data_IF_913451838448
#
_entry.id   IF_913451838448
#
_cell.length_a   1.000
_cell.length_b   1.000
_cell.length_c   1.000
_cell.angle_alpha   90.00
_cell.angle_beta   90.00
_cell.angle_gamma   90.00
#
_symmetry.space_group_name_H-M   'P 1'
#
loop_
_entity.id
_entity.type
_entity.pdbx_description
1 polymer ?
#
# COMPACT_ATOMS: atom_id res chain seq x y z
N UNK A 1 14.19 7.62 5.71
CA UNK A 1 12.85 6.95 4.28
C UNK A 1 12.95 5.56 4.41
N UNK A 2 13.86 4.24 4.98
CA UNK A 2 13.46 2.91 4.84
C UNK A 2 12.40 2.57 6.26
N UNK A 3 12.56 3.65 7.17
CA UNK A 3 11.49 3.23 8.27
C UNK A 3 10.20 3.51 7.67
N UNK A 4 10.08 4.72 7.37
CA UNK A 4 8.61 4.99 7.16
C UNK A 4 8.06 4.68 5.58
N UNK A 5 8.86 4.43 4.69
CA UNK A 5 8.71 3.17 3.44
C UNK A 5 7.99 1.96 4.01
N UNK A 6 8.66 1.18 5.16
CA UNK A 6 7.98 0.08 5.53
C UNK A 6 7.11 0.44 6.79
N UNK A 7 6.83 1.76 7.67
CA UNK A 7 5.18 1.75 7.97
C UNK A 7 4.62 2.00 6.92
N UNK A 8 4.71 2.70 5.83
CA UNK A 8 3.69 3.32 4.68
C UNK A 8 3.05 1.65 4.52
N UNK A 9 3.75 0.73 4.07
CA UNK A 9 3.37 -0.37 3.51
C UNK A 9 2.72 -1.51 3.81
N UNK A 10 3.17 -0.97 5.39
CA UNK A 10 1.85 -1.78 6.73
C UNK A 10 1.05 -1.07 6.84
N UNK A 11 0.71 -0.01 6.97
CA UNK A 11 -0.16 0.82 7.42
C UNK A 11 -1.36 0.40 6.15
N UNK A 12 -0.70 0.78 4.63
CA UNK A 12 -1.55 1.12 3.72
C UNK A 12 -2.21 2.92 3.55
N UNK A 13 -2.00 3.63 5.04
CA UNK A 13 -2.68 4.71 5.03
C UNK A 13 -1.38 5.48 5.24
N UNK A 14 -1.97 6.70 4.45
CA UNK A 14 -0.71 8.07 4.55
C UNK A 14 -1.19 8.76 5.61
N UNK A 15 -1.98 9.26 6.24
CA UNK A 15 -2.11 10.10 7.51
C UNK A 15 -1.31 9.30 9.01
N UNK A 16 -2.03 7.98 8.89
CA UNK A 16 -1.17 7.11 9.73
C UNK A 16 -0.02 7.31 9.75
N UNK A 17 0.63 6.91 8.80
CA UNK A 17 1.83 6.83 8.46
C UNK A 17 2.74 8.64 8.66
N UNK A 18 2.20 9.40 8.20
CA UNK A 18 2.68 10.99 8.56
C UNK A 18 2.65 11.36 9.97
N UNK A 19 1.40 11.00 10.91
CA UNK A 19 1.15 11.43 12.07
C UNK A 19 2.04 10.51 12.81
N UNK A 20 2.05 9.23 12.50
CA UNK A 20 3.34 8.31 13.14
C UNK A 20 4.77 8.96 13.32
N UNK A 21 5.13 9.09 12.13
CA UNK A 21 6.69 9.12 11.68
C UNK A 21 6.85 10.62 12.34
N UNK A 22 5.75 11.96 12.42
CA UNK A 22 6.40 13.12 12.61
C UNK A 22 6.25 13.41 14.49
N UNK A 23 4.89 12.57 14.89
CA UNK A 23 5.43 12.38 16.65
C UNK A 23 6.52 11.27 17.02
N UNK A 24 7.30 10.45 16.18
CA UNK A 24 8.07 9.86 16.68
C UNK A 24 9.19 10.42 15.84
N UNK A 25 9.68 10.43 14.97
CA UNK A 25 10.83 10.87 14.05
C UNK A 25 11.28 12.11 14.32
N UNK A 26 10.16 12.96 13.93
CA UNK A 26 10.20 14.71 13.63
C UNK A 26 11.07 15.40 15.04
N UNK A 27 10.60 14.75 16.62
CA UNK A 27 11.27 15.26 17.74
C UNK A 27 12.89 14.78 17.82
N UNK A 28 13.21 13.47 17.64
CA UNK A 28 14.39 12.99 17.85
C UNK A 28 15.45 13.90 16.39
N UNK A 29 14.86 13.71 14.87
CA UNK A 29 15.46 14.45 13.62
C UNK A 29 15.68 16.18 14.55
N UNK A 30 14.83 16.89 15.15
CA UNK A 30 14.95 18.08 15.44
C UNK A 30 16.08 17.80 16.49
N UNK A 31 16.07 17.30 17.47
CA UNK A 31 16.95 17.05 18.80
C UNK A 31 18.49 17.21 18.20
N UNK A 32 18.64 16.49 16.87
CA UNK A 32 19.75 15.86 16.64
C UNK A 32 20.46 16.80 15.62
N UNK A 33 19.91 17.90 15.54
CA UNK A 33 19.87 19.14 14.56
C UNK A 33 19.73 18.94 13.27
N UNK A 34 19.27 18.35 12.54
CA UNK A 34 18.67 18.22 11.56
C UNK A 34 17.76 19.27 11.04
N UNK A 35 18.39 19.95 9.92
CA UNK A 35 16.96 21.08 9.13
C UNK A 35 15.87 20.51 8.90
N UNK A 36 14.49 21.54 9.63
CA UNK A 36 13.30 21.08 10.05
C UNK A 36 12.50 21.30 8.49
N UNK A 37 13.57 21.54 7.35
CA UNK A 37 12.69 21.42 5.84
C UNK A 37 13.10 20.57 5.93
N UNK A 38 14.28 19.28 5.53
CA UNK A 38 14.99 18.30 5.44
C UNK A 38 13.75 17.29 6.15
N UNK A 39 13.89 16.91 7.30
CA UNK A 39 13.17 16.63 8.20
C UNK A 39 11.53 16.17 8.05
N UNK A 40 11.08 17.71 8.03
CA UNK A 40 9.43 17.10 7.38
C UNK A 40 9.28 16.69 6.12
N UNK A 41 10.21 17.61 5.24
CA UNK A 41 9.96 16.18 4.06
C UNK A 41 9.77 15.65 3.95
N UNK A 42 10.78 14.73 4.08
CA UNK A 42 11.24 13.28 3.87
C UNK A 42 10.53 12.94 4.96
N UNK A 43 9.43 12.53 5.96
CA UNK A 43 8.19 12.68 6.67
C UNK A 43 7.15 12.42 6.21
N UNK A 44 7.02 13.64 5.55
CA UNK A 44 5.74 13.40 4.36
C UNK A 44 5.99 12.99 3.12
N UNK A 45 7.28 12.99 2.66
CA UNK A 45 7.34 11.88 1.78
C UNK A 45 7.14 10.48 1.72
N UNK A 46 8.11 10.22 2.40
CA UNK A 46 8.26 8.48 3.09
C UNK A 46 6.72 7.89 3.57
N UNK A 47 5.68 8.93 4.21
CA UNK A 47 4.35 8.49 4.15
C UNK A 47 3.68 8.42 3.27
N UNK A 48 3.51 9.12 2.31
CA UNK A 48 3.24 8.93 1.36
C UNK A 48 3.29 7.54 0.16
N UNK A 49 4.23 6.69 0.17
CA UNK A 49 4.80 6.07 -0.44
C UNK A 49 4.02 4.61 -0.07
N UNK A 50 3.13 4.53 1.05
CA UNK A 50 1.95 3.59 1.48
C UNK A 50 0.70 3.71 0.14
N UNK A 51 0.98 4.45 -1.12
CA UNK A 51 -0.01 4.93 -1.36
C UNK A 51 0.25 3.65 -2.59
N UNK A 52 2.06 3.92 -3.31
CA UNK A 52 2.44 2.82 -4.29
C UNK A 52 3.04 1.55 -4.21
N UNK A 53 3.91 1.40 -3.25
CA UNK A 53 4.50 0.30 -2.16
C UNK A 53 3.17 -0.51 -1.95
N UNK A 54 3.59 -1.79 -2.13
CA UNK A 54 2.41 -2.84 -1.69
C UNK A 54 2.90 -3.78 -0.60
N UNK A 55 1.96 -3.91 -0.05
CA UNK A 55 0.11 -3.88 0.43
C UNK A 55 -0.09 -2.49 0.03
N UNK A 56 -0.94 -2.09 -1.04
CA UNK A 56 -1.82 -0.67 -1.02
C UNK A 56 -2.91 -0.60 -0.69
N UNK A 57 -3.50 -0.07 -0.14
CA UNK A 57 -5.15 0.60 -0.31
C UNK A 57 -5.59 1.10 -1.85
N UNK A 58 -4.83 1.75 -1.87
CA UNK A 58 -5.40 2.65 -3.19
C UNK A 58 -4.58 2.01 -4.51
N UNK A 59 -3.65 0.81 -4.18
CA UNK A 59 -3.80 0.05 -5.42
C UNK A 59 -4.73 -1.33 -5.85
N UNK A 60 -5.42 -1.57 -4.60
CA UNK A 60 -6.35 -2.11 -4.54
C UNK A 60 -7.62 -1.80 -5.15
N UNK A 61 -8.29 -0.52 -4.64
CA UNK A 61 -9.17 0.24 -5.13
C UNK A 61 -9.09 0.59 -6.58
N UNK A 62 -7.98 0.65 -6.75
CA UNK A 62 -7.75 1.49 -7.85
C UNK A 62 -7.75 -0.43 -9.24
N UNK A 63 -6.94 -1.28 -8.94
CA UNK A 63 -7.32 -2.15 -9.59
C UNK A 63 -8.76 -2.85 -9.29
N UNK A 64 -9.60 -2.44 -8.90
CA UNK A 64 -11.24 -2.56 -8.94
C UNK A 64 -11.61 -1.60 -9.91
N UNK A 65 -11.17 -0.33 -9.76
CA UNK A 65 -12.13 0.61 -10.39
C UNK A 65 -11.78 0.43 -11.99
N UNK A 66 -10.55 0.07 -12.58
CA UNK A 66 -9.54 -0.22 -13.68
C UNK A 66 -10.00 -1.26 -14.21
N UNK A 67 -10.71 -2.47 -13.52
CA UNK A 67 -10.37 -3.56 -14.22
C UNK A 67 -12.63 -3.31 -14.98
N UNK A 68 -13.20 -3.06 -14.08
CA UNK A 68 -14.49 -2.43 -14.32
C UNK A 68 -14.57 -1.70 -15.45
N UNK A 69 -13.53 -0.60 -15.85
CA UNK A 69 -13.28 0.52 -16.73
C UNK A 69 -12.45 -0.04 -18.07
N UNK A 70 -11.84 -1.53 -17.61
CA UNK A 70 -11.58 -1.92 -18.93
C UNK A 70 -12.41 -3.08 -19.41
N UNK A 71 -13.60 -3.76 -18.59
CA UNK A 71 -14.25 -4.29 -18.84
C UNK A 71 -15.64 -3.66 -20.00
N UNK A 72 -15.78 -2.31 -19.60
CA UNK A 72 -16.84 -1.15 -20.28
C UNK A 72 -15.91 -1.07 -21.43
N UNK A 73 -15.10 -0.92 -21.44
CA UNK A 73 -14.04 -0.27 -22.59
C UNK A 73 -14.01 -1.18 -23.84
N UNK A 74 -13.88 -2.85 -23.49
CA UNK A 74 -13.90 -4.10 -23.75
C UNK A 74 -15.57 -4.41 -25.02
N UNK A 75 -16.38 -4.00 -23.79
CA UNK A 75 -18.05 -3.71 -24.41
C UNK A 75 -18.18 -2.94 -25.77
N UNK A 76 -17.71 -1.54 -25.27
CA UNK A 76 -17.97 -0.68 -25.96
C UNK A 76 -17.19 -0.59 -27.53
N UNK A 77 -16.08 -1.31 -27.38
CA UNK A 77 -15.42 -1.82 -28.75
C UNK A 77 -15.76 -2.62 -29.22
N UNK A 78 -16.44 -3.90 -28.68
CA UNK A 78 -16.77 -5.48 -29.36
C UNK A 78 -15.73 -6.24 -29.68
N UNK A 79 -14.54 -5.61 -28.76
CA UNK A 79 -13.64 -6.80 -28.73
C UNK A 79 -13.59 -7.68 -27.77
N UNK A 80 -13.11 -9.47 -28.37
CA UNK A 80 -13.59 -10.31 -27.11
C UNK A 80 -12.47 -10.78 -26.44
N UNK A 81 -11.35 -9.91 -26.64
CA UNK A 81 -10.24 -9.51 -25.35
C UNK A 81 -10.69 -9.11 -23.82
N UNK A 82 -10.84 -9.64 -23.20
CA UNK A 82 -11.34 -8.98 -21.49
C UNK A 82 -9.55 -8.67 -21.09
N UNK A 83 -9.55 -7.52 -20.91
CA UNK A 83 -8.37 -6.47 -20.29
C UNK A 83 -8.99 -7.23 -18.84
N UNK A 84 -8.53 -8.34 -18.30
CA UNK A 84 -8.40 -8.61 -16.63
C UNK A 84 -7.75 -7.40 -15.97
N UNK A 85 -7.68 -6.69 -15.22
CA UNK A 85 -6.81 -6.26 -14.65
C UNK A 85 -6.73 -6.68 -12.60
N UNK A 86 -5.87 -7.74 -12.56
CA UNK A 86 -6.03 -8.04 -11.00
C UNK A 86 -5.71 -7.12 -10.40
N UNK A 87 -5.62 -7.15 -8.49
CA UNK A 87 -4.77 -6.70 -8.07
C UNK A 87 -3.26 -7.29 -7.69
N UNK A 88 -3.32 -8.37 -8.53
CA UNK A 88 -1.84 -8.57 -8.50
C UNK A 88 -0.92 -8.18 -9.67
N UNK A 89 -1.83 -7.82 -10.47
CA UNK A 89 -1.06 -6.96 -11.90
C UNK A 89 -0.30 -5.68 -10.87
N UNK A 90 -1.47 -5.27 -10.70
CA UNK A 90 -1.38 -3.60 -9.80
C UNK A 90 0.02 -3.62 -8.94
N UNK A 91 -0.56 -4.87 -7.77
CA UNK A 91 0.91 -4.43 -7.12
C UNK A 91 2.25 -5.32 -7.57
N UNK A 92 2.35 -5.81 -8.68
CA UNK A 92 3.33 -6.47 -9.49
C UNK A 92 4.07 -4.93 -10.50
N UNK A 93 2.93 -4.22 -11.03
CA UNK A 93 2.90 -3.06 -11.53
C UNK A 93 4.09 -1.65 -10.95
N UNK A 94 3.63 -2.19 -10.04
CA UNK A 94 3.97 -0.63 -8.91
C UNK A 94 5.39 -1.32 -8.10
N UNK A 95 5.78 -2.44 -8.00
CA UNK A 95 6.79 -2.63 -7.29
C UNK A 95 8.21 -2.03 -7.69
N UNK A 96 8.33 -2.14 -9.42
CA UNK A 96 9.72 -1.43 -9.54
C UNK A 96 9.18 0.04 -9.73
N UNK A 97 8.31 0.36 -10.01
CA UNK A 97 8.13 2.49 -9.88
C UNK A 97 8.53 2.50 -8.19
N UNK A 98 8.13 1.86 -7.01
CA UNK A 98 8.02 1.79 -6.02
C UNK A 98 9.19 2.03 -5.29
N UNK A 99 10.01 1.13 -5.17
CA UNK A 99 11.49 0.93 -5.00
C UNK A 99 12.45 2.16 -5.88
N UNK A 100 11.88 2.12 -7.09
CA UNK A 100 12.73 3.02 -7.80
C UNK A 100 12.60 4.71 -6.96
N UNK A 101 11.07 5.09 -6.42
CA UNK A 101 10.93 6.16 -6.22
C UNK A 101 11.74 6.07 -4.03
N UNK A 102 11.61 5.48 -3.67
CA UNK A 102 12.63 5.03 -2.17
C UNK A 102 14.04 5.07 -2.84
N UNK A 103 14.40 4.60 -4.15
CA UNK A 103 15.63 5.08 -4.32
C UNK A 103 15.93 6.01 -4.83
N UNK A 104 15.43 6.86 -5.01
CA UNK A 104 15.41 8.49 -5.75
C UNK A 104 15.41 9.56 -3.89
N UNK A 105 14.43 8.98 -3.18
CA UNK A 105 14.58 9.73 -2.31
C UNK A 105 15.53 9.08 -1.03
N UNK A 106 16.42 7.93 -1.19
CA UNK A 106 17.50 7.54 -0.75
C UNK A 106 18.87 8.48 -1.29
N UNK A 107 18.60 8.83 -2.87
CA UNK A 107 20.25 9.59 -3.19
C UNK A 107 19.69 11.08 -2.67
N UNK A 108 18.58 11.49 -2.94
CA UNK A 108 18.28 13.13 -2.51
C UNK A 108 19.02 13.07 -1.56
N UNK A 109 18.46 12.48 -0.28
CA UNK A 109 18.90 12.69 0.75
C UNK A 109 20.57 12.48 1.00
N UNK A 110 21.29 11.46 0.62
CA UNK A 110 22.53 11.29 0.25
C UNK A 110 23.05 12.50 -0.48
N UNK A 111 22.67 12.27 -1.58
CA UNK A 111 23.25 14.15 -1.82
C UNK A 111 23.53 15.30 -1.24
N UNK A 112 22.34 15.47 -0.39
CA UNK A 112 22.26 16.40 0.71
C UNK A 112 23.01 16.53 1.73
N UNK A 113 23.08 15.29 2.13
CA UNK A 113 23.98 15.15 3.11
C UNK A 113 25.60 15.52 2.66
N UNK A 114 26.29 14.83 1.70
CA UNK A 114 27.14 15.31 1.18
C UNK A 114 27.53 16.45 0.57
N UNK A 115 26.64 17.41 -0.04
CA UNK A 115 26.72 18.81 0.10
C UNK A 115 26.45 19.87 0.76
N UNK A 116 25.58 19.22 1.65
CA UNK A 116 24.98 20.23 3.03
C UNK A 116 25.10 19.31 4.28
N UNK A 117 26.34 19.08 5.00
CA UNK A 117 26.27 18.23 6.29
C UNK A 117 25.63 18.81 7.09
N UNK A 118 25.84 20.41 7.52
CA UNK A 118 25.11 20.65 7.96
C UNK A 118 23.73 20.98 8.43
N UNK A 119 22.80 20.38 7.52
CA UNK A 119 21.51 19.89 7.15
C UNK A 119 21.24 18.64 7.59
N UNK A 120 22.13 17.75 7.96
CA UNK A 120 22.65 16.90 7.95
C UNK A 120 23.23 16.28 8.97
N UNK A 121 23.46 16.64 10.09
CA UNK A 121 24.51 16.14 10.49
C UNK A 121 24.68 14.66 11.52
N UNK A 122 25.96 14.27 11.72
CA UNK A 122 26.09 12.98 12.10
C UNK A 122 25.10 13.04 13.61
N UNK A 123 24.29 11.72 14.21
CA UNK A 123 24.05 11.36 14.76
C UNK A 123 24.88 11.33 16.00
N UNK A 124 24.52 12.50 16.98
CA UNK A 124 25.42 12.51 18.61
C UNK A 124 24.95 11.42 19.37
N UNK A 125 25.93 10.82 20.13
CA UNK A 125 25.22 9.30 20.72
C UNK A 125 24.97 10.28 22.36
N UNK A 126 23.29 10.38 22.37
CA UNK A 126 23.04 10.54 23.51
C UNK A 126 22.72 9.86 24.58
N UNK A 127 23.71 8.93 24.87
CA UNK A 127 24.15 7.65 25.32
C UNK A 127 22.80 6.62 26.37
N UNK A 128 21.73 6.81 24.77
CA UNK A 128 20.96 5.56 24.70
C UNK A 128 21.33 4.26 24.79
N UNK A 129 21.15 3.64 25.54
CA UNK A 129 21.53 1.91 25.49
C UNK A 129 21.40 1.39 23.74
N UNK A 130 22.61 0.73 23.05
CA UNK A 130 22.20 0.35 21.56
C UNK A 130 21.35 -0.90 21.03
N UNK A 131 19.94 -0.64 20.54
CA UNK A 131 19.16 -0.92 20.53
C UNK A 131 20.18 -3.08 20.46
N UNK A 132 19.04 -3.84 20.89
CA UNK A 132 19.44 -5.38 21.10
C UNK A 132 18.75 -5.78 19.43
N UNK A 133 19.56 -6.70 19.06
CA UNK A 133 19.21 -7.53 17.96
C UNK A 133 17.89 -7.91 18.06
N UNK A 134 17.19 -8.66 18.72
CA UNK A 134 15.89 -9.01 19.17
C UNK A 134 15.16 -7.63 19.10
N UNK A 135 15.20 -6.65 19.83
CA UNK A 135 14.43 -5.32 19.54
C UNK A 135 14.30 -4.78 17.68
N UNK A 136 15.39 -4.99 16.99
CA UNK A 136 15.66 -4.64 15.83
C UNK A 136 14.73 -5.56 14.71
N UNK A 137 14.64 -7.33 14.73
CA UNK A 137 14.59 -8.27 14.70
C UNK A 137 12.74 -7.86 14.63
N UNK A 138 12.44 -8.19 15.48
CA UNK A 138 10.79 -7.95 16.33
C UNK A 138 10.39 -6.56 15.64
N UNK A 139 11.06 -5.23 15.60
CA UNK A 139 10.72 -4.07 15.54
C UNK A 139 10.11 -3.93 14.15
N UNK A 140 11.30 -3.84 12.54
CA UNK A 140 11.36 -4.06 11.40
C UNK A 140 11.41 -5.33 10.61
N UNK A 141 11.78 -6.58 11.46
CA UNK A 141 11.43 -8.06 10.85
C UNK A 141 10.45 -8.33 10.66
N UNK A 142 9.60 -8.60 11.59
CA UNK A 142 7.81 -8.93 11.77
C UNK A 142 7.48 -8.16 10.93
N UNK A 143 6.97 -6.89 11.07
CA UNK A 143 5.85 -6.08 9.60
C UNK A 143 6.79 -7.01 8.04
N UNK A 144 7.91 -6.70 7.56
CA UNK A 144 8.71 -7.30 6.92
C UNK A 144 8.32 -8.46 6.18
N UNK A 145 8.36 -9.51 7.47
CA UNK A 145 7.93 -10.91 7.19
C UNK A 145 6.37 -10.80 6.60
N UNK A 146 5.89 -10.24 7.25
CA UNK A 146 4.03 -10.30 6.91
C UNK A 146 3.94 -9.85 5.52
N UNK A 147 4.55 -8.44 5.16
CA UNK A 147 4.46 -7.69 4.21
C UNK A 147 5.01 -9.03 2.61
N UNK A 148 6.69 -9.19 2.94
CA UNK A 148 7.14 -10.42 2.06
C UNK A 148 5.90 -11.76 1.83
N UNK A 149 5.51 -12.50 3.20
CA UNK A 149 4.58 -13.45 2.43
C UNK A 149 3.38 -13.40 1.99
N UNK A 150 2.65 -12.09 2.70
CA UNK A 150 1.40 -11.51 1.72
C UNK A 150 1.27 -11.48 0.66
N UNK A 151 2.62 -10.94 -0.08
CA UNK A 151 2.78 -10.07 -1.42
C UNK A 151 3.20 -11.36 -2.36
N UNK A 152 4.36 -12.19 -1.73
CA UNK A 152 4.57 -13.45 -2.10
C UNK A 152 3.47 -14.43 -2.47
N UNK A 153 2.59 -14.35 -1.12
CA UNK A 153 1.35 -15.46 -1.68
C UNK A 153 0.21 -15.29 -2.90
N UNK A 154 0.11 -13.59 -3.02
CA UNK A 154 -0.73 -12.63 -3.99
C UNK A 154 0.01 -12.66 -5.58
N UNK A 155 1.32 -12.43 -5.52
CA UNK A 155 2.28 -12.56 -6.82
C UNK A 155 2.81 -13.94 -7.45
N UNK A 156 2.69 -14.91 -6.48
CA UNK A 156 3.19 -16.59 -6.80
C UNK A 156 2.02 -17.14 -6.70
N UNK A 157 0.65 -16.50 -6.98
CA UNK A 157 -0.05 -17.18 -7.49
C UNK A 157 -0.79 -18.22 -6.83
N UNK A 158 -0.89 -17.96 -5.29
CA UNK A 158 -1.23 -18.87 -4.08
C UNK A 158 -2.32 -18.83 -3.06
N UNK A 159 -2.79 -17.37 -3.69
CA UNK A 159 -3.93 -17.08 -2.75
C UNK A 159 -4.53 -15.77 -3.43
N UNK A 160 -5.55 -15.88 -3.76
CA UNK A 160 -6.43 -14.08 -4.06
C UNK A 160 -5.90 -13.29 -3.05
N UNK A 161 -5.73 -12.25 -3.51
CA UNK A 161 -5.56 -10.74 -2.52
C UNK A 161 -6.48 -10.98 -0.92
N UNK A 162 -7.75 -11.57 -1.49
CA UNK A 162 -9.03 -11.50 -0.06
C UNK A 162 -8.02 -12.51 0.77
N UNK A 163 -7.56 -13.58 0.79
CA UNK A 163 -7.35 -15.00 0.94
C UNK A 163 -5.81 -14.43 1.62
N UNK A 164 -5.12 -13.96 1.19
CA UNK A 164 -4.06 -13.32 1.33
C UNK A 164 -3.70 -12.15 2.35
N UNK A 165 -5.03 -11.31 2.73
CA UNK A 165 -5.14 -10.22 3.70
C UNK A 165 -5.70 -11.12 4.70
N UNK A 166 -6.42 -12.28 4.91
CA UNK A 166 -6.31 -13.04 5.92
C UNK A 166 -5.54 -13.83 6.75
N UNK A 167 -4.52 -14.22 5.65
CA UNK A 167 -3.65 -14.68 6.33
C UNK A 167 -2.46 -13.67 6.89
N UNK A 168 -2.39 -12.19 6.63
CA UNK A 168 -1.96 -10.99 6.71
C UNK A 168 -2.21 -10.95 8.45
N UNK A 169 -3.60 -10.75 7.86
CA UNK A 169 -4.18 -10.53 9.62
C UNK A 169 -3.57 -11.60 10.91
N UNK A 170 -4.13 -13.30 10.80
CA UNK A 170 -3.85 -14.26 11.52
C UNK A 170 -2.26 -14.09 11.37
N UNK A 171 -0.98 -13.60 10.86
CA UNK A 171 -0.18 -13.09 10.94
C UNK A 171 0.31 -11.98 11.71
N UNK A 172 -0.60 -11.02 11.59
CA UNK A 172 -0.52 -9.63 12.75
C UNK A 172 -0.67 -10.01 14.20
N UNK A 173 -2.22 -10.98 13.95
CA UNK A 173 -2.21 -11.31 15.65
C UNK A 173 -1.23 -12.09 16.50
N UNK A 174 -1.04 -13.25 15.45
CA UNK A 174 0.28 -14.19 16.10
C UNK A 174 1.79 -13.24 16.70
N UNK A 175 1.68 -12.20 15.85
CA UNK A 175 3.00 -11.83 16.01
C UNK A 175 3.03 -10.50 17.34
N UNK A 176 1.72 -10.00 17.03
CA UNK A 176 1.19 -9.27 18.17
C UNK A 176 1.38 -9.53 19.67
N UNK A 177 0.24 -10.57 19.27
CA UNK A 177 0.42 -11.37 20.40
C UNK A 177 1.88 -12.09 20.78
N UNK A 178 2.57 -12.60 20.40
CA UNK A 178 4.01 -13.06 21.00
C UNK A 178 4.70 -11.81 21.02
N UNK A 179 4.87 -10.85 21.01
CA UNK A 179 5.00 -9.55 21.26
C UNK A 179 5.06 -8.89 22.64
N UNK A 180 4.01 -9.08 22.82
CA UNK A 180 2.86 -8.58 24.04
C UNK A 180 2.62 -9.90 25.03
N UNK A 181 3.05 -11.07 24.98
CA UNK A 181 3.13 -12.26 25.82
C UNK A 181 4.62 -12.50 26.09
N UNK A 182 5.49 -11.67 25.32
CA UNK A 182 7.01 -11.83 25.73
C UNK A 182 7.31 -10.86 26.56
N UNK A 183 6.59 -9.73 26.33
CA UNK A 183 6.71 -8.72 27.86
C UNK A 183 6.27 -9.26 29.07
N UNK A 184 4.79 -10.11 29.24
CA UNK A 184 4.12 -10.88 30.53
C UNK A 184 4.54 -11.44 30.92
N UNK A 185 5.63 -12.20 30.52
CA UNK A 185 6.27 -13.33 30.91
C UNK A 185 5.86 -14.82 30.98
N UNK A 186 4.40 -14.72 30.39
CA UNK A 186 3.67 -16.35 30.33
C UNK A 186 4.30 -17.24 29.23
N UNK A 187 5.80 -17.76 29.55
CA UNK A 187 5.97 -19.14 29.10
C UNK A 187 5.04 -19.90 28.16
N UNK A 188 3.90 -20.33 28.27
CA UNK A 188 2.92 -21.31 27.96
C UNK A 188 2.34 -20.48 26.71
N UNK A 189 1.31 -19.69 27.13
CA UNK A 189 1.13 -18.18 25.89
C UNK A 189 2.37 -18.22 24.37
N UNK A 190 3.65 -17.97 25.21
CA UNK A 190 4.54 -18.01 24.05
C UNK A 190 4.82 -19.15 23.10
N UNK A 191 4.95 -20.29 23.58
CA UNK A 191 4.57 -21.26 23.34
C UNK A 191 3.75 -22.09 22.39
N UNK A 192 2.41 -21.68 23.13
CA UNK A 192 1.67 -21.65 21.31
C UNK A 192 1.09 -20.62 20.47
N UNK A 193 1.62 -19.73 20.74
CA UNK A 193 1.40 -18.47 19.62
C UNK A 193 2.95 -18.96 18.76
N UNK A 194 3.87 -19.54 19.03
CA UNK A 194 4.99 -19.99 18.21
C UNK A 194 4.79 -20.91 17.17
N UNK A 195 3.77 -21.99 18.24
CA UNK A 195 3.32 -23.00 17.48
C UNK A 195 2.59 -22.20 16.35
N UNK A 196 1.67 -22.10 16.49
CA UNK A 196 0.73 -21.21 15.84
C UNK A 196 1.58 -20.86 14.82
N UNK A 197 2.80 -20.34 14.60
CA UNK A 197 3.38 -19.46 13.56
C UNK A 197 3.95 -20.88 12.84
N UNK A 198 4.39 -21.78 13.65
CA UNK A 198 5.23 -22.82 12.75
C UNK A 198 4.43 -24.10 12.01
N UNK A 199 3.33 -23.53 12.72
CA UNK A 199 2.26 -24.50 11.89
C UNK A 199 2.11 -24.11 10.25
N UNK A 200 2.06 -22.69 10.46
CA UNK A 200 1.98 -22.39 8.97
C UNK A 200 2.77 -22.87 7.93
N UNK A 201 3.85 -23.06 8.50
CA UNK A 201 5.05 -23.21 7.51
C UNK A 201 5.19 -25.10 7.84
N UNK A 202 3.79 -25.73 8.52
CA UNK A 202 4.09 -26.95 8.33
C UNK A 202 2.90 -27.33 7.55
N UNK A 203 1.81 -26.65 7.13
CA UNK A 203 0.55 -26.63 6.00
C UNK A 203 1.36 -26.21 5.10
N UNK A 204 1.99 -25.28 4.94
CA UNK A 204 2.84 -25.09 3.21
C UNK A 204 3.69 -26.25 2.89
N UNK A 205 4.57 -27.05 3.69
CA UNK A 205 5.47 -28.20 3.52
C UNK A 205 4.59 -29.26 2.89
N UNK A 206 3.31 -29.34 4.12
CA UNK A 206 2.78 -30.58 3.77
C UNK A 206 2.19 -30.43 2.58
N UNK A 207 1.63 -29.57 2.47
CA UNK A 207 0.75 -29.22 1.14
C UNK A 207 1.85 -29.71 -0.28
N UNK A 208 3.28 -29.28 0.11
CA UNK A 208 4.28 -29.46 -1.21
C UNK A 208 4.43 -31.04 -0.92
N UNK A 209 4.37 -31.92 -0.10
CA UNK A 209 4.79 -33.15 0.01
C UNK A 209 3.33 -33.94 -0.16
N UNK A 210 2.19 -33.67 0.29
CA UNK A 210 1.08 -34.97 0.25
C UNK A 210 0.27 -34.19 -0.82
N UNK A 211 -0.63 -34.66 -1.43
CA UNK A 211 -2.05 -34.27 -2.42
C UNK A 211 -3.08 -34.26 -1.38
N UNK A 212 -3.30 -32.78 -0.77
CA UNK A 212 -4.58 -33.06 0.05
C UNK A 212 -5.79 -33.04 -0.56
N UNK A 213 -6.15 -33.03 -1.83
CA UNK A 213 -7.58 -33.07 -2.34
C UNK A 213 -8.43 -34.26 -1.62
N UNK A 214 -9.53 -33.81 -1.20
CA UNK A 214 -10.50 -35.07 -0.41
C UNK A 214 -11.65 -35.08 -1.17
N UNK A 215 -11.47 -34.58 -2.37
CA UNK A 215 -12.48 -34.60 -3.42
C UNK A 215 -11.92 -35.71 -4.58
N UNK A 216 -10.87 -36.52 -4.41
CA UNK A 216 -10.96 -37.81 -5.15
C UNK A 216 -11.40 -38.99 -4.91
N UNK A 217 -11.56 -39.95 -5.80
CA UNK A 217 -12.06 -41.12 -5.92
C UNK A 217 -11.53 -42.27 -4.73
N UNK A 218 -10.37 -42.13 -4.47
CA UNK A 218 -9.42 -42.85 -4.29
C UNK A 218 -8.05 -42.60 -3.38
N UNK A 219 -8.09 -41.61 -1.91
CA UNK A 219 -6.99 -41.70 -1.45
C UNK A 219 -5.94 -42.87 -1.00
N UNK A 220 -4.84 -42.02 -1.41
CA UNK A 220 -3.95 -43.17 -0.96
C UNK A 220 -3.42 -43.02 0.66
N UNK A 221 -2.99 -43.90 1.39
CA UNK A 221 -2.79 -44.06 2.62
C UNK A 221 -1.95 -43.12 3.44
N UNK A 222 -0.36 -43.06 2.39
CA UNK A 222 0.26 -41.56 2.39
C UNK A 222 -0.77 -40.15 2.68
N UNK A 223 -1.26 -40.18 1.36
CA UNK A 223 -2.37 -39.04 1.57
C UNK A 223 -3.14 -38.75 2.48
N UNK A 224 -3.57 -39.81 3.24
CA UNK A 224 -4.65 -39.45 4.66
C UNK A 224 -3.92 -38.90 5.60
N UNK A 225 -2.69 -39.69 5.63
CA UNK A 225 -1.77 -39.42 7.05
C UNK A 225 -1.59 -37.42 6.52
N UNK A 226 -1.23 -37.21 5.12
CA UNK A 226 -1.20 -35.90 5.04
C UNK A 226 -2.26 -35.43 5.45
N UNK A 227 -3.15 -35.70 5.23
CA UNK A 227 -5.03 -34.59 5.85
C UNK A 227 -4.91 -34.52 6.93
N UNK A 228 -4.74 -35.84 7.52
CA UNK A 228 -4.56 -36.17 9.09
C UNK A 228 -3.63 -34.54 10.06
N UNK A 229 -2.20 -34.86 9.05
CA UNK A 229 -1.55 -33.85 9.87
C UNK A 229 -1.47 -32.31 9.51
N UNK A 230 -2.42 -32.23 8.09
CA UNK A 230 -2.88 -30.71 8.05
C UNK A 230 -3.66 -30.60 8.91
N UNK A 231 -4.69 -31.38 9.08
CA UNK A 231 -6.33 -30.75 10.20
C UNK A 231 -5.26 -30.51 11.60
N UNK A 232 -4.48 -31.18 11.74
CA UNK A 232 -3.97 -31.15 13.47
C UNK A 232 -3.13 -29.89 13.71
N UNK A 233 -2.39 -29.52 12.21
CA UNK A 233 -1.49 -28.15 12.01
C UNK A 233 -2.84 -27.20 11.87
N UNK A 234 -3.58 -27.03 11.22
CA UNK A 234 -4.83 -26.13 11.22
C UNK A 234 -5.30 -26.00 12.69
N UNK A 235 -5.76 -27.16 13.41
CA UNK A 235 -6.08 -26.90 14.70
C UNK A 235 -5.03 -26.16 15.71
N UNK A 236 -3.74 -26.30 15.49
CA UNK A 236 -2.73 -25.63 16.35
C UNK A 236 -2.80 -24.09 15.02
N UNK A 237 -3.00 -23.86 14.65
CA UNK A 237 -3.03 -22.63 13.91
C UNK A 237 -4.19 -21.51 14.41
N UNK A 238 -5.07 -21.99 14.48
CA UNK A 238 -6.56 -21.43 14.94
C UNK A 238 -5.96 -21.39 16.70
N UNK A 239 -6.00 -22.14 17.11
CA UNK A 239 -5.52 -22.04 18.57
C UNK A 239 -4.82 -21.31 19.12
N UNK A 240 -3.51 -21.09 18.31
CA UNK A 240 -2.37 -19.89 18.43
C UNK A 240 -3.22 -18.30 18.20
N UNK A 241 -4.19 -18.53 16.68
CA UNK A 241 -4.48 -16.97 16.46
C UNK A 241 -5.80 -16.82 17.51
N UNK A 242 -6.77 -17.97 18.36
CA UNK A 242 -7.06 -17.37 19.43
C UNK A 242 -6.28 -16.75 20.57
N UNK A 243 -5.41 -18.21 21.14
CA UNK A 243 -4.62 -17.06 22.03
C UNK A 243 -3.87 -15.63 21.64
N UNK A 244 -3.56 -15.32 20.62
CA UNK A 244 -3.13 -13.95 20.26
C UNK A 244 -4.13 -13.08 20.44
N UNK A 245 -5.88 -13.36 19.93
CA UNK A 245 -6.52 -12.53 20.32
C UNK A 245 -7.11 -11.92 21.66
N UNK A 246 -7.21 -13.68 22.73
CA UNK A 246 -6.82 -13.44 24.12
C UNK A 246 -6.15 -12.51 24.40
N UNK A 247 -4.66 -12.32 24.39
CA UNK A 247 -3.52 -11.51 24.45
C UNK A 247 -3.71 -9.83 24.15
N UNK A 248 -4.22 -10.17 22.44
CA UNK A 248 -4.59 -8.56 22.31
C UNK A 248 -5.93 -7.63 23.24
N UNK A 249 -6.31 -8.64 23.57
CA UNK A 249 -8.06 -8.28 24.26
C UNK A 249 -7.81 -7.78 25.37
N UNK A 250 -6.50 -8.82 26.81
CA UNK A 250 -6.38 -8.44 27.91
C UNK A 250 -5.48 -7.14 27.48
N UNK A 251 -4.41 -6.95 26.78
CA UNK A 251 -3.46 -5.63 26.67
C UNK A 251 -4.46 -4.93 26.40
N UNK A 252 -6.18 -4.38 25.88
CA UNK A 252 -6.79 -3.67 25.19
C UNK A 252 -6.49 -3.09 23.88
N UNK A 253 -5.73 -3.51 23.36
CA UNK A 253 -5.10 -3.38 21.89
C UNK A 253 -6.67 -4.11 20.70
N UNK A 254 -6.95 -4.98 21.26
CA UNK A 254 -7.48 -5.33 19.91
C UNK A 254 -9.06 -4.74 20.04
N UNK A 255 -9.62 -3.80 20.62
CA UNK A 255 -10.61 -3.14 20.35
C UNK A 255 -10.07 -1.59 20.05
N UNK A 256 -9.64 -1.50 20.20
CA UNK A 256 -8.86 -0.06 19.21
C UNK A 256 -8.51 -0.77 18.11
N UNK A 257 -8.16 -1.39 17.30
CA UNK A 257 -7.42 -2.32 16.17
C UNK A 257 -9.13 -2.25 15.38
N UNK A 258 -10.23 -2.80 16.28
CA UNK A 258 -11.08 -3.27 15.23
C UNK A 258 -12.10 -2.27 15.11
N UNK A 259 -12.45 -1.76 15.81
CA UNK A 259 -12.94 0.10 15.86
C UNK A 259 -11.95 0.58 14.62
N UNK A 260 -10.74 0.69 14.69
CA UNK A 260 -10.22 1.59 13.24
C UNK A 260 -10.34 0.89 12.10
N UNK A 261 -10.67 -0.53 11.83
CA UNK A 261 -10.33 -1.48 10.59
C UNK A 261 -12.05 -1.06 10.41
N UNK A 262 -13.45 -1.38 11.32
CA UNK A 262 -14.88 -0.60 10.69
C UNK A 262 -15.11 0.76 10.10
N UNK A 263 -14.08 1.83 11.09
CA UNK A 263 -14.48 2.99 10.94
C UNK A 263 -14.44 3.24 9.22
N UNK A 264 -12.45 2.69 8.95
CA UNK A 264 -12.30 2.23 7.32
C UNK A 264 -13.32 2.15 6.34
N UNK A 265 -13.94 0.71 6.61
CA UNK A 265 -14.42 0.15 5.86
C UNK A 265 -15.82 0.43 6.10
N UNK A 266 -16.58 1.23 6.47
CA UNK A 266 -17.49 1.99 6.85
C UNK A 266 -17.28 2.76 6.20
N UNK A 267 -16.61 3.76 5.59
CA UNK A 267 -16.11 5.00 5.15
C UNK A 267 -16.00 4.60 3.60
N UNK A 268 -15.51 3.24 3.70
CA UNK A 268 -14.92 3.19 1.91
C UNK A 268 -16.48 2.57 1.38
N UNK A 269 -17.01 1.81 2.61
CA UNK A 269 -18.22 1.55 1.51
C UNK A 269 -19.40 2.75 1.74
N UNK A 270 -19.42 3.52 2.38
CA UNK A 270 -20.27 4.96 2.16
C UNK A 270 -19.92 6.01 0.96
N UNK A 271 -18.79 5.69 0.72
CA UNK A 271 -18.41 6.14 -0.47
C UNK A 271 -18.51 6.00 -1.64
N UNK A 272 -18.16 4.36 -1.83
CA UNK A 272 -18.87 3.89 -2.79
C UNK A 272 -20.60 3.85 -3.38
N UNK A 273 -20.97 3.82 -2.14
CA UNK A 273 -22.38 3.67 -2.75
C UNK A 273 -22.71 5.42 -3.17
N UNK A 274 -22.32 5.69 -2.03
CA UNK A 274 -22.23 7.63 -3.58
C UNK A 274 -22.12 7.63 -4.25
N UNK A 275 -20.78 7.23 -4.77
CA UNK A 275 -20.05 7.35 -5.89
C UNK A 275 -20.72 6.64 -6.88
N UNK A 276 -21.39 5.29 -7.21
CA UNK A 276 -22.49 5.09 -7.67
C UNK A 276 -23.45 5.45 -8.08
N UNK A 277 -24.20 5.97 -7.10
CA UNK A 277 -25.05 6.62 -7.33
C UNK A 277 -24.71 8.07 -8.20
N UNK A 278 -23.93 8.75 -7.46
CA UNK A 278 -23.48 9.82 -8.71
C UNK A 278 -23.56 9.17 -10.01
N UNK A 279 -22.26 7.92 -10.61
CA UNK A 279 -22.18 7.43 -11.74
C UNK A 279 -22.95 7.38 -12.33
N UNK A 280 -24.53 7.07 -11.76
CA UNK A 280 -25.44 5.77 -12.44
C UNK A 280 -26.53 7.72 -12.67
N UNK A 281 -26.51 8.49 -11.76
CA UNK A 281 -26.94 10.02 -12.38
C UNK A 281 -26.14 10.73 -13.58
N UNK A 282 -24.80 10.42 -13.35
CA UNK A 282 -24.30 11.58 -14.26
C UNK A 282 -24.21 10.86 -15.64
N UNK A 283 -24.34 9.18 -15.67
CA UNK A 283 -24.67 8.64 -17.14
C UNK A 283 -25.93 8.84 -17.56
N UNK A 284 -27.02 8.79 -16.54
CA UNK A 284 -28.26 8.86 -17.03
C UNK A 284 -28.68 10.54 -17.77
N UNK A 285 -27.75 11.08 -17.56
CA UNK A 285 -27.68 12.70 -18.35
C UNK A 285 -26.76 12.85 -19.77
N UNK A 286 -26.10 11.61 -19.74
CA UNK A 286 -25.14 11.45 -21.07
C UNK A 286 -23.49 12.03 -20.71
N UNK A 287 -23.17 12.26 -19.23
CA UNK A 287 -22.09 12.55 -19.11
C UNK A 287 -20.82 12.27 -19.15
N UNK A 288 -20.83 10.77 -19.38
CA UNK A 288 -20.16 9.96 -19.96
C UNK A 288 -19.48 9.92 -20.98
N UNK A 289 -20.56 10.31 -22.25
CA UNK A 289 -20.38 10.52 -23.65
C UNK A 289 -19.95 12.01 -23.89
N UNK A 290 -20.02 13.23 -23.12
CA UNK A 290 -19.63 14.22 -22.85
C UNK A 290 -18.48 13.98 -22.32
N UNK A 291 -17.59 13.53 -21.48
CA UNK A 291 -16.28 12.96 -21.62
C UNK A 291 -15.10 12.73 -22.37
N UNK A 292 -16.04 11.15 -22.73
CA UNK A 292 -15.70 11.01 -23.95
C UNK A 292 -15.34 11.74 -25.56
N UNK A 293 -16.41 12.67 -25.78
CA UNK A 293 -16.01 13.64 -26.87
C UNK A 293 -15.30 14.13 -26.51
N UNK A 294 -15.22 15.19 -25.11
CA UNK A 294 -13.56 15.86 -24.82
C UNK A 294 -12.22 15.50 -24.73
N UNK A 295 -12.37 14.17 -24.13
CA UNK A 295 -10.91 13.40 -24.15
C UNK A 295 -10.96 13.21 -25.70
N UNK A 296 -11.51 12.38 -26.47
CA UNK A 296 -11.50 12.29 -28.05
C UNK A 296 -11.17 13.78 -28.57
N UNK A 297 -10.94 15.07 -28.54
CA UNK A 297 -11.57 16.30 -28.99
C UNK A 297 -10.08 16.97 -28.45
N UNK A 298 -8.89 16.15 -28.15
CA UNK A 298 -7.94 17.34 -27.29
C UNK A 298 -7.01 17.17 -28.19
N UNK A 299 -6.43 18.57 -28.13
CA UNK A 299 -5.31 18.47 -28.95
C UNK A 299 -4.38 17.61 -28.49
N UNK A 300 -3.55 16.91 -29.51
CA UNK A 300 -2.37 16.41 -28.97
C UNK A 300 -2.86 14.55 -29.58
N UNK A 301 -4.38 14.23 -29.59
CA UNK A 301 -4.75 12.86 -29.25
C UNK A 301 -4.57 12.47 -28.28
N UNK A 302 -4.62 11.34 -28.41
CA UNK A 302 -4.52 9.95 -26.83
C UNK A 302 -3.28 10.71 -25.76
N UNK A 303 -2.27 11.50 -25.87
CA UNK A 303 -1.40 12.17 -24.79
C UNK A 303 -2.22 13.20 -24.55
N UNK A 304 -2.96 14.00 -25.37
CA UNK A 304 -3.37 15.19 -24.74
C UNK A 304 -4.87 15.14 -23.86
N UNK A 305 -5.55 13.66 -24.22
CA UNK A 305 -6.31 13.22 -23.53
C UNK A 305 -5.83 12.75 -22.02
N UNK A 306 -4.33 12.01 -21.83
CA UNK A 306 -3.68 11.91 -20.73
C UNK A 306 -3.56 12.59 -19.88
N UNK A 307 -2.73 13.55 -20.47
CA UNK A 307 -2.40 15.14 -19.91
C UNK A 307 -3.02 15.48 -19.02
N UNK A 308 -4.40 16.12 -20.08
CA UNK A 308 -5.66 16.37 -19.67
C UNK A 308 -6.36 15.79 -18.25
N UNK A 309 -6.35 14.31 -18.46
CA UNK A 309 -6.83 13.54 -17.27
C UNK A 309 -5.81 13.38 -15.53
N UNK A 310 -4.72 13.44 -16.33
CA UNK A 310 -3.24 13.60 -15.39
C UNK A 310 -3.44 14.87 -14.43
N UNK A 311 -3.77 16.00 -14.90
CA UNK A 311 -4.18 17.25 -14.39
C UNK A 311 -5.25 17.87 -13.69
N UNK A 312 -6.72 16.90 -14.20
CA UNK A 312 -7.40 17.29 -13.96
C UNK A 312 -7.52 16.31 -12.43
N UNK A 313 -7.27 14.85 -12.81
CA UNK A 313 -6.99 14.44 -10.91
C UNK A 313 -5.83 14.83 -10.49
N UNK A 314 -4.71 15.37 -10.55
CA UNK A 314 -3.90 16.16 -9.92
C UNK A 314 -4.35 17.30 -9.01
N UNK A 315 -5.61 18.02 -9.56
CA UNK A 315 -6.30 19.28 -8.87
C UNK A 315 -7.40 18.76 -8.22
N UNK A 316 -7.92 17.91 -8.23
CA UNK A 316 -9.30 17.68 -7.96
C UNK A 316 -8.31 16.97 -6.45
N UNK A 317 -6.72 16.24 -6.42
CA UNK A 317 -6.07 15.03 -5.16
C UNK A 317 -5.91 16.50 -4.07
N UNK A 318 -6.18 17.70 -4.39
CA UNK A 318 -5.89 18.71 -3.61
C UNK A 318 -7.30 18.77 -2.33
N UNK A 319 -8.70 18.55 -2.83
CA UNK A 319 -9.90 19.02 -2.07
C UNK A 319 -10.19 17.38 -1.88
N UNK A 320 -10.21 15.92 -2.46
CA UNK A 320 -10.61 14.72 -2.39
C UNK A 320 -9.31 13.91 -1.86
N UNK A 321 -10.03 13.25 -1.24
CA UNK A 321 -8.84 12.08 -0.72
C UNK A 321 -9.10 11.12 -1.97
N UNK A 322 -8.14 10.33 -2.02
CA UNK A 322 -7.70 9.40 -3.17
C UNK A 322 -8.95 8.38 -3.41
N UNK A 323 -9.78 7.97 -2.28
CA UNK A 323 -10.59 7.00 -2.55
C UNK A 323 -12.07 7.88 -3.55
N UNK A 324 -12.38 9.15 -3.30
CA UNK A 324 -13.41 9.56 -3.86
C UNK A 324 -13.13 9.79 -5.38
N UNK A 325 -11.62 10.12 -5.34
CA UNK A 325 -10.93 9.89 -7.42
C UNK A 325 -10.92 8.93 -7.68
N UNK A 326 -10.95 7.77 -6.80
CA UNK A 326 -10.63 6.68 -7.49
C UNK A 326 -12.20 5.38 -7.54
N UNK A 327 -13.69 5.95 -6.97
CA UNK A 327 -14.24 5.77 -7.62
C UNK A 327 -15.46 6.47 -7.96
N UNK A 328 -15.06 7.73 -8.29
CA UNK A 328 -16.19 9.03 -8.61
C UNK A 328 -15.35 9.39 -10.60
N UNK A 329 -14.01 9.75 -10.14
CA UNK A 329 -13.04 10.26 -11.72
C UNK A 329 -12.59 9.11 -12.26
N UNK A 330 -11.87 7.91 -11.91
CA UNK A 330 -11.42 6.75 -12.77
C UNK A 330 -12.29 6.37 -13.54
N UNK A 331 -13.44 5.82 -13.29
CA UNK A 331 -14.36 5.03 -13.54
C UNK A 331 -14.90 6.30 -15.03
N UNK A 332 -15.22 7.24 -14.90
CA UNK A 332 -15.49 8.24 -16.04
C UNK A 332 -14.28 8.11 -16.82
N UNK A 333 -13.17 8.53 -16.58
CA UNK A 333 -12.15 8.94 -17.41
C UNK A 333 -11.22 7.84 -18.28
N UNK A 334 -11.19 6.10 -16.86
CA UNK A 334 -10.27 5.25 -17.61
C UNK A 334 -10.95 4.89 -19.01
N UNK A 335 -12.32 4.88 -19.10
CA UNK A 335 -12.85 3.77 -20.19
C UNK A 335 -11.94 4.47 -21.16
N UNK A 336 -12.31 5.73 -21.75
CA UNK A 336 -12.00 6.55 -22.97
C UNK A 336 -10.59 6.23 -23.10
N UNK A 337 -9.42 6.13 -21.97
CA UNK A 337 -8.33 6.13 -22.20
C UNK A 337 -7.56 4.78 -22.54
N UNK A 338 -8.62 3.94 -22.12
CA UNK A 338 -8.70 2.15 -22.54
C UNK A 338 -8.59 2.67 -24.11
N UNK A 339 -9.93 2.73 -24.61
CA UNK A 339 -10.32 2.62 -25.78
C UNK A 339 -9.30 3.53 -26.38
N UNK A 340 -8.81 4.37 -26.18
CA UNK A 340 -7.59 5.26 -26.88
C UNK A 340 -6.16 4.60 -27.19
N UNK A 341 -6.49 3.14 -26.89
CA UNK A 341 -5.20 1.87 -26.36
C UNK A 341 -4.19 2.40 -25.41
N UNK A 342 -4.49 2.80 -24.60
CA UNK A 342 -3.32 2.98 -23.10
C UNK A 342 -3.81 1.12 -22.41
N UNK A 343 -2.55 1.23 -22.07
CA UNK A 343 -2.30 -0.18 -21.17
C UNK A 343 -2.99 0.17 -19.55
N UNK A 344 -3.90 -1.14 -19.22
CA UNK A 344 -4.73 -0.59 -18.30
C UNK A 344 -3.85 -0.64 -17.09
N UNK A 345 -2.63 -1.38 -16.77
CA UNK A 345 -1.88 -1.58 -15.49
C UNK A 345 -1.12 -0.38 -15.60
N UNK A 346 -0.75 -0.11 -16.95
CA UNK A 346 0.49 1.43 -16.85
C UNK A 346 -0.28 2.48 -16.43
N UNK A 347 -1.93 2.75 -17.24
CA UNK A 347 -2.81 3.67 -16.62
C UNK A 347 -2.88 3.76 -15.16
N UNK A 348 -2.95 2.82 -14.88
CA UNK A 348 -3.68 2.49 -13.18
C UNK A 348 -2.30 2.89 -12.34
N UNK A 349 -0.99 2.41 -12.71
CA UNK A 349 0.05 3.09 -11.86
C UNK A 349 0.38 4.58 -11.99
N UNK A 350 0.41 5.21 -13.70
CA UNK A 350 0.60 6.53 -13.31
C UNK A 350 -0.64 7.33 -12.94
N UNK A 351 -1.50 6.91 -12.83
CA UNK A 351 -2.91 6.88 -11.69
C UNK A 351 -2.52 7.27 -10.23
N UNK A 352 -2.06 6.12 -10.00
CA UNK A 352 -1.57 5.88 -8.28
C UNK A 352 -0.29 6.84 -7.85
N UNK A 353 0.65 7.22 -8.98
CA UNK A 353 2.07 8.40 -8.73
C UNK A 353 1.14 9.72 -9.00
N UNK A 354 0.23 9.51 -9.87
CA UNK A 354 0.27 11.55 -9.96
C UNK A 354 -0.77 11.66 -8.44
N UNK A 355 -1.79 11.07 -8.18
CA UNK A 355 -2.29 10.78 -6.67
C UNK A 355 -1.78 10.96 -5.45
N UNK A 356 -0.54 10.36 -5.79
CA UNK A 356 0.49 10.51 -4.35
C UNK A 356 1.42 11.90 -4.31
N UNK A 357 1.55 12.35 -5.95
CA UNK A 357 2.32 13.67 -5.74
C UNK A 357 1.38 14.70 -5.72
N UNK A 358 0.45 14.67 -6.05
CA UNK A 358 -0.85 15.66 -5.35
C UNK A 358 -1.06 15.84 -3.75
N UNK A 359 -0.97 14.39 -3.30
CA UNK A 359 -1.13 14.07 -1.76
C UNK A 359 0.24 14.85 -1.21
N UNK A 360 1.09 14.96 -1.36
CA UNK A 360 2.49 15.99 -1.17
C UNK A 360 2.69 17.45 -1.65
N UNK A 361 1.33 18.07 -2.31
CA UNK A 361 1.76 19.17 -3.18
C UNK A 361 1.14 20.22 -2.06
N UNK A 362 1.66 21.14 -1.94
CA UNK A 362 1.47 22.03 -1.68
C UNK A 362 0.36 23.29 -2.40
N UNK A 363 -0.75 23.89 -1.82
CA UNK A 363 -1.19 24.46 -0.56
C UNK A 363 -1.61 23.13 0.38
N UNK A 364 -2.54 22.31 -0.21
CA UNK A 364 -3.39 21.45 0.39
C UNK A 364 -3.17 19.97 0.52
N UNK A 365 -1.95 19.46 -0.18
CA UNK A 365 -1.62 18.25 0.46
C UNK A 365 -1.96 17.63 1.53
N UNK A 366 -2.83 16.54 1.87
CA UNK A 366 -3.47 16.01 2.45
C UNK A 366 -1.93 14.89 3.60
N UNK A 367 -0.97 15.05 2.95
CA UNK A 367 0.20 14.65 3.88
C UNK A 367 1.03 15.68 4.45
N UNK A 368 0.82 16.73 4.12
CA UNK A 368 1.30 18.22 4.54
C UNK A 368 0.45 18.60 5.75
N UNK A 369 -0.86 18.03 5.47
CA UNK A 369 -1.88 18.65 6.66
C UNK A 369 -1.89 17.67 7.94
N UNK A 370 -1.67 16.55 7.67
CA UNK A 370 -1.52 15.33 8.74
C UNK A 370 0.07 15.53 9.27
N UNK A 371 1.11 16.21 8.72
CA UNK A 371 2.64 16.21 9.23
C UNK A 371 1.55 18.08 9.98
N UNK A 372 0.92 18.73 9.63
CA UNK A 372 1.30 19.97 10.20
C UNK A 372 0.41 19.71 11.57
N UNK A 373 -0.39 19.01 11.75
CA UNK A 373 -1.29 18.55 12.83
C UNK A 373 -1.03 17.82 14.08
N UNK A 374 0.30 17.43 13.41
CA UNK A 374 0.89 16.31 14.73
C UNK A 374 2.51 17.59 14.83
N UNK A 375 2.79 17.90 14.15
CA UNK A 375 4.18 18.91 14.25
C UNK A 375 4.36 19.64 15.19
N UNK A 376 5.25 20.09 16.00
CA UNK A 376 5.31 21.29 16.99
C UNK A 376 5.15 22.36 16.56
N UNK A 377 4.66 23.07 17.45
CA UNK A 377 4.41 24.95 17.01
C UNK A 377 5.71 25.57 16.52
N UNK A 378 7.12 24.89 16.69
CA UNK A 378 8.03 25.24 16.65
C UNK A 378 8.75 25.43 14.99
N UNK A 379 7.74 24.48 14.54
CA UNK A 379 7.77 24.54 12.83
C UNK A 379 6.46 24.97 12.34
N UNK A 380 7.13 25.73 11.43
CA UNK A 380 6.49 26.84 10.24
C UNK A 380 5.90 26.01 8.96
N UNK A 381 4.55 26.46 8.82
CA UNK A 381 4.14 25.58 7.85
C UNK A 381 4.67 26.07 6.71
N UNK A 382 5.56 26.94 6.44
CA UNK A 382 6.58 27.31 4.84
C UNK A 382 7.69 26.91 5.12
N UNK A 383 8.23 25.81 6.59
CA UNK A 383 9.61 24.59 6.55
C UNK A 383 8.70 23.97 5.81
N UNK A 384 7.56 23.19 6.11
CA UNK A 384 6.86 21.97 5.70
C UNK A 384 6.66 21.88 4.27
N UNK A 385 6.20 22.78 3.47
CA UNK A 385 6.07 23.16 2.57
C UNK A 385 7.40 23.05 1.38
N UNK A 386 8.19 24.10 1.74
CA UNK A 386 9.81 23.61 1.05
C UNK A 386 10.47 22.75 1.22
N UNK A 387 10.17 21.68 2.51
CA UNK A 387 10.58 20.43 2.76
C UNK A 387 10.32 19.34 1.70
N UNK A 388 8.59 19.73 1.36
CA UNK A 388 8.41 18.81 0.40
C UNK A 388 8.65 19.22 -1.46
N UNK A 389 9.00 20.33 -1.59
CA UNK A 389 9.33 20.67 -3.61
C UNK A 389 10.36 19.73 -3.69
N UNK A 390 11.51 19.17 -3.17
CA UNK A 390 12.34 17.96 -3.69
C UNK A 390 11.62 16.81 -4.01
N UNK A 391 10.98 16.49 -3.00
CA UNK A 391 10.54 15.39 -3.19
C UNK A 391 9.23 15.27 -4.30
N UNK A 392 8.70 16.45 -4.52
CA UNK A 392 7.56 16.61 -5.11
C UNK A 392 8.33 16.24 -6.83
N UNK A 393 9.63 16.85 -6.99
CA UNK A 393 10.16 16.79 -8.01
C UNK A 393 10.22 15.85 -8.46
N UNK A 394 10.98 14.55 -7.70
CA UNK A 394 11.38 13.40 -7.61
C UNK A 394 10.23 12.63 -8.43
N UNK A 395 8.91 12.75 -7.57
CA UNK A 395 7.87 12.02 -7.86
C UNK A 395 7.15 12.33 -9.63
N UNK A 396 7.56 13.46 -9.78
CA UNK A 396 6.91 14.57 -11.32
C UNK A 396 8.00 13.85 -12.35
N UNK A 397 9.33 13.35 -11.66
CA UNK A 397 10.46 12.77 -12.54
C UNK A 397 10.04 11.09 -12.96
N UNK A 398 9.57 10.76 -11.70
CA UNK A 398 9.20 9.15 -11.80
C UNK A 398 8.35 8.87 -12.86
N UNK A 399 7.05 9.67 -13.13
CA UNK A 399 6.00 9.89 -13.49
C UNK A 399 6.39 10.01 -15.17
N UNK A 400 7.11 10.75 -14.97
CA UNK A 400 7.84 11.05 -16.57
C UNK A 400 8.83 9.59 -17.05
N UNK A 401 9.07 8.85 -16.17
CA UNK A 401 10.08 7.90 -16.31
C UNK A 401 8.91 7.11 -16.62
N UNK A 402 8.37 6.59 -16.17
CA UNK A 402 7.05 5.57 -16.23
C UNK A 402 5.93 6.57 -17.62
N UNK A 403 6.11 7.00 -17.75
CA UNK A 403 5.56 7.76 -19.26
C UNK A 403 5.94 7.44 -20.00
N UNK A 404 7.56 7.67 -19.73
CA UNK A 404 8.31 7.37 -21.45
C UNK A 404 8.82 5.79 -21.14
N UNK A 405 8.76 4.89 -20.33
CA UNK A 405 9.18 3.78 -20.39
C UNK A 405 8.10 2.93 -19.36
N UNK A 406 6.91 2.44 -20.29
CA UNK A 406 5.89 1.64 -20.11
C UNK A 406 6.10 0.58 -19.22
N UNK A 407 7.28 -0.12 -19.64
CA UNK A 407 7.87 -1.60 -19.39
C UNK A 407 7.96 -1.40 -17.71
N UNK A 408 8.37 -0.07 -17.12
CA UNK A 408 8.78 0.17 -15.90
C UNK A 408 6.79 -0.80 -14.74
N UNK A 409 6.08 -0.56 -15.14
CA UNK A 409 5.46 -0.83 -14.87
C UNK A 409 4.94 -1.94 -15.41
N UNK A 410 4.48 -2.64 -16.59
CA UNK A 410 3.92 -3.62 -17.12
C UNK A 410 4.72 -5.15 -17.29
N UNK A 411 6.06 -4.74 -17.16
CA UNK A 411 7.16 -5.97 -17.46
C UNK A 411 7.07 -7.08 -16.24
N UNK A 412 6.76 -6.78 -14.98
CA UNK A 412 6.35 -7.59 -14.12
C UNK A 412 5.61 -8.28 -13.69
N UNK A 413 4.55 -7.69 -14.26
CA UNK A 413 2.56 -8.30 -14.59
C UNK A 413 3.39 -9.13 -15.70
N UNK A 414 3.24 -8.76 -16.56
CA UNK A 414 3.73 -9.66 -17.39
C UNK A 414 4.64 -11.08 -17.79
N UNK A 415 5.46 -11.11 -16.35
CA UNK A 415 6.40 -12.15 -16.44
C UNK A 415 5.61 -13.06 -14.78
N UNK A 416 5.05 -11.89 -14.36
CA UNK A 416 4.07 -12.86 -12.89
C UNK A 416 2.79 -13.68 -13.67
N UNK A 417 2.00 -13.19 -14.41
CA UNK A 417 0.63 -13.76 -15.09
C UNK A 417 0.73 -15.41 -15.65
N UNK A 418 1.97 -15.98 -15.44
CA UNK A 418 2.19 -16.93 -16.18
C UNK A 418 2.06 -18.51 -15.14
#
# INVERSE_FOLDING_TARGET
VLVGALLAASTGIVGATVITMTLIALPTMIRQGYDPRLATGTIAASGTLGQIIPPSIVLILLADAISNAASQASQATGSAGSFVVSVGDLFAGALIPGFLLVGLYLGWIALTAIRHPERCPPVQDDGSPPLTTKEVAFGLGAPLLLIVAVLGAILGGVAPPTEAAAIGVAGAVLLAGLRLADDDHERRITWLLMAGLGSVIAIILLRNLFDLRTGVATIGRANEIGILLTILASVVFFAGVATGLVVLRRMRQLMPALKSATQITSMVFLILIGASLFSLVFRGYGGDDIVADILHSMPGGKWGALVMTMIVMFVLGFFLDFIEIVFVVVPLVAPPLIILGFDPVWLAILMALNLQTSFLTPPFGFALFYLRGAAPASIKTLQIWQGAVPFIVLQLLLIGLVAAIPALATWLPAVTAR
#
